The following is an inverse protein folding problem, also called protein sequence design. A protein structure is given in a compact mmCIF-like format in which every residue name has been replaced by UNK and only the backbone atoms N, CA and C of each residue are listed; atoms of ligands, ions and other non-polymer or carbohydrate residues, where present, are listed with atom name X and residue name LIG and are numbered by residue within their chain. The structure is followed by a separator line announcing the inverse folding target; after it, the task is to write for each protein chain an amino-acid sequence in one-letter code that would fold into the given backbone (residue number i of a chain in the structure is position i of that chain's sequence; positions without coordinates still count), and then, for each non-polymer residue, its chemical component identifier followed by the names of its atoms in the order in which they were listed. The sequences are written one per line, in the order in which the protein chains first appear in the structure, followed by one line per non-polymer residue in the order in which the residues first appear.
data_IF_333782187410
#
_entry.id   IF_333782187410
#
_cell.length_a   1.000
_cell.length_b   1.000
_cell.length_c   1.000
_cell.angle_alpha   90.00
_cell.angle_beta   90.00
_cell.angle_gamma   90.00
#
_symmetry.space_group_name_H-M   'P 1'
#
loop_
_entity.id
_entity.type
_entity.pdbx_description
1 polymer ?
#
# COMPACT_ATOMS: atom_id res chain seq x y z
N UNK A 1 36.00 16.37 15.82
CA UNK A 1 34.35 15.79 16.36
C UNK A 1 33.89 16.42 17.36
N UNK A 2 32.84 17.51 18.04
CA UNK A 2 32.05 17.89 18.84
C UNK A 2 31.93 17.12 19.93
N UNK A 3 32.76 16.93 21.54
CA UNK A 3 32.79 15.50 22.26
C UNK A 3 30.99 16.07 22.90
N UNK A 4 30.17 14.78 23.33
CA UNK A 4 29.03 14.65 23.41
C UNK A 4 29.28 15.21 24.96
N UNK A 5 28.86 16.28 26.05
CA UNK A 5 29.04 16.88 26.94
C UNK A 5 27.99 17.13 27.91
N UNK A 6 26.78 17.00 27.66
CA UNK A 6 25.53 17.36 27.99
C UNK A 6 24.96 16.15 28.51
N UNK A 7 24.25 16.03 29.71
CA UNK A 7 23.28 14.83 30.41
C UNK A 7 21.87 15.58 30.30
N UNK A 8 21.00 14.74 30.32
CA UNK A 8 19.51 14.80 30.41
C UNK A 8 18.94 13.51 31.42
N UNK A 9 18.46 13.85 32.55
CA UNK A 9 18.00 12.75 33.18
C UNK A 9 16.48 12.35 32.92
N UNK A 10 16.02 11.30 32.84
CA UNK A 10 14.46 10.91 32.40
C UNK A 10 14.36 9.98 33.51
N UNK A 11 13.18 10.29 34.12
CA UNK A 11 12.19 9.52 34.83
C UNK A 11 11.73 8.37 34.32
N UNK A 12 12.09 6.77 34.80
CA UNK A 12 11.74 6.26 34.67
C UNK A 12 10.75 5.08 35.71
N UNK A 13 10.30 4.57 35.48
CA UNK A 13 9.89 3.23 36.67
C UNK A 13 10.60 2.10 35.91
N UNK A 14 11.22 1.06 37.18
CA UNK A 14 11.70 -0.19 36.86
C UNK A 14 10.90 -1.14 35.44
N UNK A 15 9.69 -1.38 35.35
CA UNK A 15 9.65 -1.76 33.98
C UNK A 15 10.01 -1.02 32.82
N UNK A 16 9.86 0.27 32.40
CA UNK A 16 10.47 1.31 31.48
C UNK A 16 11.97 1.32 31.61
N UNK A 17 12.51 1.41 32.87
CA UNK A 17 14.13 1.08 33.04
C UNK A 17 14.49 -0.45 32.06
N UNK A 18 13.88 -1.43 32.55
CA UNK A 18 14.51 -2.43 31.79
C UNK A 18 13.95 -2.77 30.40
N UNK A 19 13.10 -2.07 29.69
CA UNK A 19 12.75 -1.86 28.38
C UNK A 19 13.94 -1.37 27.68
N UNK A 20 14.32 0.11 27.97
CA UNK A 20 15.35 0.59 27.63
C UNK A 20 15.94 -0.16 27.69
N UNK A 21 16.76 -0.65 28.57
CA UNK A 21 17.89 -1.90 28.53
C UNK A 21 17.95 -2.62 27.29
N UNK A 22 16.86 -3.40 27.49
CA UNK A 22 16.44 -4.18 26.22
C UNK A 22 16.52 -3.67 24.89
N UNK A 23 16.07 -3.43 25.03
CA UNK A 23 16.00 -2.24 23.37
C UNK A 23 17.36 -1.86 22.74
N UNK A 24 18.29 -1.39 23.51
CA UNK A 24 19.35 -0.59 23.43
C UNK A 24 20.69 -2.17 23.36
N UNK A 25 20.11 -3.61 23.43
CA UNK A 25 20.64 -4.27 23.35
C UNK A 25 21.22 -4.23 21.66
N UNK A 26 20.22 -4.03 20.48
CA UNK A 26 20.33 -3.51 19.40
C UNK A 26 21.14 -2.24 19.07
N UNK A 27 21.69 -1.49 19.91
CA UNK A 27 22.29 -0.42 20.04
C UNK A 27 23.80 -0.51 21.05
N UNK A 28 24.28 -2.07 20.95
CA UNK A 28 25.23 -2.01 21.36
C UNK A 28 25.95 -1.98 23.14
N UNK A 29 24.33 -1.93 23.35
CA UNK A 29 24.00 -1.75 24.52
C UNK A 29 24.00 -0.20 25.55
N UNK A 30 24.04 0.63 24.31
CA UNK A 30 24.01 1.92 24.56
C UNK A 30 22.93 2.60 24.78
N UNK A 31 22.12 3.11 25.53
CA UNK A 31 20.64 3.86 25.76
C UNK A 31 21.18 4.63 25.16
N UNK A 32 22.14 5.67 25.29
CA UNK A 32 22.13 6.80 24.84
C UNK A 32 22.69 6.98 23.42
N UNK A 33 23.11 5.97 22.53
CA UNK A 33 22.82 6.24 21.41
C UNK A 33 21.61 5.35 21.11
N UNK A 34 20.80 4.71 21.66
CA UNK A 34 19.20 4.62 20.94
C UNK A 34 18.56 5.54 20.87
N UNK A 35 18.55 6.11 22.31
CA UNK A 35 17.41 7.47 22.56
C UNK A 35 17.68 8.71 21.30
N UNK A 36 19.10 8.87 20.95
CA UNK A 36 19.63 9.91 19.66
C UNK A 36 18.67 9.68 18.68
N UNK A 37 19.25 8.49 18.07
CA UNK A 37 18.57 7.66 16.79
C UNK A 37 17.16 7.66 17.21
N UNK A 38 16.62 7.65 18.34
CA UNK A 38 14.87 7.27 18.40
C UNK A 38 14.54 8.71 18.57
N UNK A 39 15.04 9.40 18.60
CA UNK A 39 14.86 11.04 18.56
C UNK A 39 15.22 11.78 17.14
N UNK A 40 16.27 11.60 16.50
CA UNK A 40 16.51 11.34 15.14
C UNK A 40 15.55 11.15 14.15
N UNK A 41 15.08 10.20 14.78
CA UNK A 41 13.91 9.30 13.68
C UNK A 41 12.74 10.11 13.88
N UNK A 42 11.96 10.21 15.24
CA UNK A 42 10.84 10.20 15.73
C UNK A 42 10.24 11.66 15.34
N UNK A 43 11.10 12.78 14.87
CA UNK A 43 11.09 14.25 14.32
C UNK A 43 10.99 13.75 12.70
N UNK A 44 10.96 12.86 12.36
CA UNK A 44 11.36 12.98 10.75
C UNK A 44 9.94 12.88 10.69
N UNK A 45 9.52 13.73 10.12
CA UNK A 45 7.78 14.33 9.37
C UNK A 45 7.86 13.37 8.21
N UNK A 46 8.98 13.08 7.78
CA UNK A 46 9.23 11.22 6.57
C UNK A 46 8.94 10.17 7.16
N UNK A 47 9.29 10.15 8.17
CA UNK A 47 8.59 8.66 9.12
C UNK A 47 7.38 8.61 9.40
N UNK A 48 6.56 9.69 10.06
CA UNK A 48 5.25 9.72 9.61
C UNK A 48 4.35 10.01 8.51
N UNK A 49 5.05 10.26 7.23
CA UNK A 49 4.62 10.27 5.99
C UNK A 49 4.42 8.86 5.74
N UNK A 50 5.75 8.25 5.76
CA UNK A 50 5.85 7.03 5.06
C UNK A 50 4.38 6.12 6.10
N UNK A 51 4.48 6.13 7.09
CA UNK A 51 3.46 5.65 7.90
C UNK A 51 2.12 5.28 7.07
N UNK A 52 1.36 7.09 6.84
CA UNK A 52 0.55 7.62 6.42
C UNK A 52 0.38 6.78 4.83
N UNK A 53 1.49 7.18 4.31
CA UNK A 53 1.63 6.66 2.99
C UNK A 53 1.26 4.88 2.74
N UNK A 54 1.91 3.88 3.69
CA UNK A 54 1.53 3.19 3.99
C UNK A 54 0.33 2.08 4.26
N UNK A 55 -0.65 3.11 5.01
CA UNK A 55 -2.16 3.03 5.47
C UNK A 55 -2.43 3.30 4.31
N UNK A 56 -2.56 4.20 3.32
CA UNK A 56 -3.16 4.97 1.97
C UNK A 56 -3.14 3.92 1.26
N UNK A 57 -2.08 3.16 0.73
CA UNK A 57 -1.50 2.10 0.03
C UNK A 57 -2.72 0.63 0.63
N UNK A 58 -2.18 0.31 1.68
CA UNK A 58 -3.56 -0.71 1.99
C UNK A 58 -4.79 -0.77 2.07
N UNK A 59 -4.86 0.49 2.22
CA UNK A 59 -6.65 1.01 1.96
C UNK A 59 -6.81 0.69 0.18
N UNK A 60 -6.29 1.56 -0.64
CA UNK A 60 -6.40 1.40 -1.97
C UNK A 60 -6.28 -0.25 -2.67
N UNK A 61 -5.65 -1.09 -2.04
CA UNK A 61 -5.03 -2.45 -2.24
C UNK A 61 -6.36 -3.27 -1.87
N UNK A 62 -7.31 -3.19 -0.76
CA UNK A 62 -8.18 -3.55 -0.48
C UNK A 62 -9.59 -3.35 -1.31
N UNK A 63 -9.44 -2.11 -0.97
CA UNK A 63 -10.73 -1.44 -2.12
C UNK A 63 -10.69 -2.04 -3.55
N UNK A 64 -9.10 -1.98 -4.11
CA UNK A 64 -9.69 -2.56 -5.72
C UNK A 64 -9.03 -4.17 -5.78
N UNK A 65 -8.45 -4.97 -5.07
CA UNK A 65 -8.95 -5.97 -5.19
C UNK A 65 -10.08 -7.14 -5.11
N UNK A 66 -11.11 -6.79 -4.24
CA UNK A 66 -12.51 -6.99 -4.74
C UNK A 66 -13.41 -6.47 -6.08
N UNK A 67 -12.89 -5.43 -6.31
CA UNK A 67 -13.64 -4.53 -7.71
C UNK A 67 -12.69 -5.73 -9.06
N UNK A 68 -11.19 -5.67 -8.90
CA UNK A 68 -10.92 -6.60 -9.44
C UNK A 68 -11.52 -8.12 -9.88
N UNK A 69 -11.24 -8.56 -8.57
CA UNK A 69 -12.21 -10.25 -8.54
C UNK A 69 -13.60 -9.92 -9.10
N UNK A 70 -14.26 -9.38 -8.86
CA UNK A 70 -15.86 -9.13 -9.96
C UNK A 70 -15.37 -8.81 -11.25
N UNK A 71 -14.44 -8.06 -11.85
CA UNK A 71 -14.30 -7.77 -13.18
C UNK A 71 -13.65 -8.85 -13.67
N UNK A 72 -12.74 -9.40 -13.78
CA UNK A 72 -12.41 -11.06 -14.09
C UNK A 72 -13.84 -12.05 -13.86
N UNK A 73 -13.97 -11.95 -12.60
CA UNK A 73 -15.45 -13.04 -12.60
C UNK A 73 -16.23 -12.49 -14.04
N UNK A 74 -16.78 -11.70 -14.03
CA UNK A 74 -17.62 -11.28 -15.00
C UNK A 74 -17.12 -11.31 -16.63
N UNK A 75 -15.86 -11.41 -16.86
CA UNK A 75 -14.79 -11.22 -17.52
C UNK A 75 -14.66 -12.72 -18.62
N UNK A 76 -14.82 -13.76 -17.49
CA UNK A 76 -14.63 -15.16 -17.08
C UNK A 76 -15.97 -15.88 -17.95
N UNK A 77 -16.72 -15.31 -17.54
CA UNK A 77 -18.27 -15.67 -17.38
C UNK A 77 -18.36 -15.73 -19.16
N UNK A 78 -18.29 -14.05 -19.69
CA UNK A 78 -18.34 -13.46 -20.87
C UNK A 78 -17.51 -14.37 -21.53
N UNK A 79 -16.61 -14.89 -21.32
CA UNK A 79 -15.16 -15.02 -22.49
C UNK A 79 -16.00 -17.00 -22.58
N UNK A 80 -16.43 -17.76 -21.22
CA UNK A 80 -17.07 -19.10 -21.30
C UNK A 80 -18.20 -19.07 -22.44
N UNK A 81 -19.38 -18.00 -22.42
CA UNK A 81 -20.37 -18.03 -23.01
C UNK A 81 -20.19 -17.58 -24.67
N UNK A 82 -19.37 -17.20 -24.88
CA UNK A 82 -18.18 -17.20 -26.20
C UNK A 82 -17.88 -18.06 -26.99
N UNK A 83 -16.82 -18.99 -25.94
CA UNK A 83 -16.45 -19.88 -25.98
C UNK A 83 -17.54 -21.00 -26.81
N UNK A 84 -18.74 -21.36 -26.13
CA UNK A 84 -20.09 -22.09 -25.99
C UNK A 84 -20.73 -21.00 -27.06
N UNK A 85 -20.80 -20.20 -27.98
CA UNK A 85 -21.32 -19.69 -29.14
C UNK A 85 -20.32 -20.16 -30.18
N UNK A 86 -19.39 -20.19 -30.12
CA UNK A 86 -18.09 -20.52 -30.90
C UNK A 86 -18.06 -21.92 -31.37
N UNK A 87 -18.77 -22.96 -30.44
CA UNK A 87 -18.63 -24.41 -30.72
C UNK A 87 -20.06 -24.40 -31.75
N UNK A 88 -20.61 -23.79 -30.83
CA UNK A 88 -21.95 -24.37 -31.82
C UNK A 88 -21.83 -23.51 -33.05
N UNK A 89 -21.17 -22.56 -33.55
CA UNK A 89 -21.07 -22.03 -34.71
C UNK A 89 -22.14 -21.05 -34.45
N UNK A 90 -22.82 -20.43 -33.58
CA UNK A 90 -24.19 -18.98 -33.17
C UNK A 90 -22.99 -17.48 -32.54
N UNK A 91 -21.57 -17.50 -32.83
CA UNK A 91 -20.80 -16.50 -32.68
C UNK A 91 -21.12 -15.17 -32.98
N UNK A 92 -22.32 -14.55 -33.05
CA UNK A 92 -22.43 -13.36 -33.82
C UNK A 92 -21.76 -12.23 -33.56
N UNK A 93 -21.73 -11.37 -34.75
CA UNK A 93 -21.40 -9.96 -34.34
C UNK A 93 -22.05 -8.92 -33.73
N UNK A 94 -23.03 -9.11 -33.33
CA UNK A 94 -23.99 -8.51 -32.74
C UNK A 94 -23.80 -9.31 -30.83
N UNK A 95 -23.39 -10.23 -30.93
CA UNK A 95 -22.35 -10.55 -29.41
C UNK A 95 -21.73 -9.70 -29.04
N UNK A 96 -20.38 -9.96 -29.92
CA UNK A 96 -19.54 -8.95 -29.73
C UNK A 96 -19.35 -7.63 -29.73
N UNK A 97 -20.46 -6.87 -30.29
CA UNK A 97 -20.74 -5.11 -29.95
C UNK A 97 -21.65 -5.00 -29.07
N UNK A 98 -22.41 -6.10 -28.60
CA UNK A 98 -23.88 -5.80 -27.14
C UNK A 98 -23.36 -6.18 -26.33
N UNK A 99 -22.87 -7.33 -26.25
CA UNK A 99 -21.89 -7.96 -25.03
C UNK A 99 -20.73 -7.67 -24.77
N UNK A 100 -19.67 -8.19 -25.54
CA UNK A 100 -17.64 -8.07 -25.50
C UNK A 100 -17.33 -6.76 -25.43
N UNK A 101 -17.67 -6.34 -26.10
CA UNK A 101 -17.30 -4.40 -26.52
C UNK A 101 -17.28 -3.75 -25.18
N UNK A 102 -18.72 -4.00 -24.36
CA UNK A 102 -19.07 -2.69 -23.29
C UNK A 102 -18.51 -3.77 -21.99
N UNK A 103 -18.10 -4.76 -21.91
CA UNK A 103 -17.45 -5.47 -20.66
C UNK A 103 -16.18 -5.25 -20.91
N UNK A 104 -15.68 -5.20 -21.96
CA UNK A 104 -14.43 -5.05 -22.20
C UNK A 104 -14.04 -3.38 -22.07
N UNK A 105 -14.85 -2.65 -22.60
CA UNK A 105 -14.91 -1.02 -21.93
C UNK A 105 -14.91 -1.24 -20.57
N UNK A 106 -15.90 -1.42 -19.75
CA UNK A 106 -15.95 -1.20 -18.32
C UNK A 106 -14.73 -1.88 -17.78
N UNK A 107 -14.43 -2.90 -18.28
CA UNK A 107 -12.65 -3.34 -17.77
C UNK A 107 -11.55 -2.47 -17.75
N UNK A 108 -11.22 -1.81 -18.95
CA UNK A 108 -10.11 -1.45 -19.26
C UNK A 108 -10.54 0.35 -18.52
N UNK A 109 -11.95 0.71 -18.86
CA UNK A 109 -12.24 2.06 -17.76
C UNK A 109 -11.76 1.71 -16.39
N UNK A 110 -11.93 0.42 -15.54
CA UNK A 110 -11.89 0.25 -13.91
C UNK A 110 -10.39 0.48 -13.91
N UNK A 111 -9.86 -0.54 -15.00
CA UNK A 111 -8.23 -0.21 -14.87
C UNK A 111 -7.57 0.86 -15.00
N UNK A 112 -8.23 1.46 -15.71
CA UNK A 112 -7.50 3.12 -15.97
C UNK A 112 -7.70 3.89 -14.49
N UNK A 113 -8.73 3.83 -14.35
CA UNK A 113 -9.07 4.24 -12.60
C UNK A 113 -8.30 3.89 -11.64
N UNK A 114 -8.15 2.81 -11.57
CA UNK A 114 -7.05 2.24 -10.47
C UNK A 114 -5.88 2.65 -10.73
N UNK A 115 -5.29 3.02 -12.01
CA UNK A 115 -4.32 3.67 -12.37
C UNK A 115 -4.01 4.93 -12.12
N UNK A 116 -4.92 5.70 -12.11
CA UNK A 116 -4.85 7.25 -11.85
C UNK A 116 -5.15 7.58 -10.55
N UNK A 117 -5.70 6.87 -9.40
CA UNK A 117 -5.61 6.71 -8.48
C UNK A 117 -4.29 6.17 -7.97
N UNK A 118 -3.82 5.10 -8.46
CA UNK A 118 -2.57 4.75 -7.71
C UNK A 118 -1.14 6.16 -8.03
N UNK A 119 -1.09 6.62 -9.81
CA UNK A 119 -0.38 7.50 -9.80
C UNK A 119 -0.37 9.03 -8.84
N UNK A 120 -1.64 9.28 -8.24
CA UNK A 120 -1.91 10.53 -7.37
C UNK A 120 -1.43 9.94 -5.95
N UNK A 121 -1.27 8.63 -5.77
CA UNK A 121 -0.45 8.13 -4.34
C UNK A 121 0.62 8.36 -4.69
N UNK A 122 1.32 8.41 -5.55
CA UNK A 122 2.68 8.34 -5.91
C UNK A 122 3.56 9.41 -5.90
N UNK A 123 2.52 10.97 -6.48
CA UNK A 123 2.43 11.86 -6.66
C UNK A 123 3.14 12.17 -5.28
N UNK A 124 1.90 12.17 -4.49
CA UNK A 124 2.07 12.45 -3.19
C UNK A 124 3.17 12.11 -2.15
N UNK A 125 3.74 11.45 -2.81
CA UNK A 125 4.97 10.32 -1.93
C UNK A 125 6.28 11.71 -2.99
N UNK A 126 6.12 12.29 -3.70
CA UNK A 126 7.02 12.73 -4.48
C UNK A 126 7.21 14.39 -3.79
N UNK A 127 6.51 14.64 -3.41
CA UNK A 127 6.47 16.11 -2.82
C UNK A 127 6.54 16.54 -1.47
N UNK A 128 7.13 14.94 -0.37
CA UNK A 128 7.11 14.67 0.82
C UNK A 128 8.54 14.52 1.03
#
# INVERSE_FOLDING_TARGET
MKKKCIRLEIRLTDEEAQMFQNKAKNYGGNVSVMVRDAVRRFDDKRTRGKIKTMESLLQFYKKYQQQLSWLGGNFNQCMHRANELAIAGELTESYFRSILIPETRNAIQAIRSIKAELDAIHDKQEET
#
